data_IF_919373251299
#
_entry.id   IF_919373251299
#
_cell.length_a   1.000
_cell.length_b   1.000
_cell.length_c   1.000
_cell.angle_alpha   90.00
_cell.angle_beta   90.00
_cell.angle_gamma   90.00
#
_symmetry.space_group_name_H-M   'P 1'
#
loop_
_entity.id
_entity.type
_entity.pdbx_description
1 polymer ?
#
# COMPACT_ATOMS: atom_id res chain seq x y z
N UNK A 1 20.32 -15.33 10.50
CA UNK A 1 19.45 -14.48 9.51
C UNK A 1 19.58 -13.36 9.06
N UNK A 2 20.41 -12.84 8.02
CA UNK A 2 20.12 -11.32 7.56
C UNK A 2 18.92 -10.48 8.34
N UNK A 3 19.50 -9.81 9.08
CA UNK A 3 17.63 -8.44 9.36
C UNK A 3 18.21 -7.61 8.07
N UNK A 4 17.38 -8.05 6.98
CA UNK A 4 17.21 -7.07 6.02
C UNK A 4 16.75 -5.67 7.05
N UNK A 5 17.09 -4.85 6.78
CA UNK A 5 16.88 -3.44 7.36
C UNK A 5 16.20 -2.93 6.79
N UNK A 6 14.73 -3.20 7.21
CA UNK A 6 13.09 -2.44 6.80
C UNK A 6 13.75 -1.03 6.51
N UNK A 7 13.78 -0.32 5.33
CA UNK A 7 13.26 1.22 4.97
C UNK A 7 12.29 1.68 5.62
N UNK A 8 12.45 2.92 5.62
CA UNK A 8 11.03 3.72 6.11
C UNK A 8 9.80 3.38 5.27
N UNK A 9 9.99 3.00 4.05
CA UNK A 9 8.75 2.91 3.16
C UNK A 9 8.69 1.65 2.81
N UNK A 10 9.37 0.52 3.38
CA UNK A 10 9.07 -1.03 4.44
C UNK A 10 7.92 -0.67 5.51
N UNK A 11 8.25 -0.19 6.16
CA UNK A 11 7.86 -0.41 7.24
C UNK A 11 6.29 0.74 7.51
N UNK A 12 6.39 1.59 6.63
CA UNK A 12 5.61 2.51 6.23
C UNK A 12 4.09 1.72 5.60
N UNK A 13 4.26 0.39 4.47
CA UNK A 13 3.43 -0.56 3.81
C UNK A 13 3.43 -1.12 4.77
N UNK A 14 4.15 -1.50 5.64
CA UNK A 14 3.85 -3.06 6.03
C UNK A 14 3.05 -2.39 7.08
N UNK A 15 2.93 -1.26 7.74
CA UNK A 15 1.54 -0.83 8.90
C UNK A 15 0.25 -0.84 7.61
N UNK A 16 0.40 -0.59 7.01
CA UNK A 16 -0.95 -0.34 5.31
C UNK A 16 -0.92 -1.53 5.19
N UNK A 17 -0.45 -2.57 5.17
CA UNK A 17 -0.81 -3.81 4.93
C UNK A 17 -1.48 -4.31 6.43
N UNK A 18 -1.15 -4.40 6.92
CA UNK A 18 -1.57 -5.04 8.77
C UNK A 18 -2.57 -4.22 8.66
N UNK A 19 -2.64 -3.49 8.55
CA UNK A 19 -4.54 -2.62 8.92
C UNK A 19 -5.46 -3.18 7.75
N UNK A 20 -5.22 -3.18 6.70
CA UNK A 20 -6.37 -3.93 5.24
C UNK A 20 -6.19 -5.36 6.23
N UNK A 21 -5.23 -6.11 6.70
CA UNK A 21 -5.31 -7.47 6.10
C UNK A 21 -6.05 -7.86 7.90
N UNK A 22 -6.30 -6.83 8.81
CA UNK A 22 -7.05 -6.36 9.68
C UNK A 22 -8.11 -6.75 9.56
N UNK A 23 -8.85 -6.02 8.73
CA UNK A 23 -10.16 -5.18 8.29
C UNK A 23 -10.52 -6.44 7.38
N UNK A 24 -9.94 -7.51 6.67
CA UNK A 24 -10.07 -8.46 6.11
C UNK A 24 -10.52 -8.01 4.61
N UNK A 25 -9.67 -7.43 4.13
CA UNK A 25 -9.21 -6.68 2.34
C UNK A 25 -8.37 -7.67 2.06
N UNK A 26 -8.47 -8.14 0.46
CA UNK A 26 -7.13 -8.64 0.40
C UNK A 26 -6.05 -7.96 -0.12
N UNK A 27 -4.59 -8.32 0.80
CA UNK A 27 -3.31 -7.75 0.34
C UNK A 27 -2.54 -8.82 -0.20
N UNK A 28 -1.28 -8.07 -0.86
CA UNK A 28 -0.85 -9.23 -1.30
C UNK A 28 0.39 -8.99 -1.70
N UNK A 29 1.61 -9.08 -1.27
CA UNK A 29 3.55 -8.47 -1.27
C UNK A 29 3.66 -9.18 -2.43
N UNK A 30 4.54 -8.33 -2.96
CA UNK A 30 5.76 -9.44 -4.15
C UNK A 30 6.89 -8.68 -4.21
N UNK A 31 8.06 -9.29 -4.02
CA UNK A 31 9.07 -9.17 -3.63
C UNK A 31 9.41 -9.34 -5.19
N UNK A 32 9.05 -8.01 -6.25
CA UNK A 32 9.62 -7.88 -7.77
C UNK A 32 11.28 -7.25 -7.60
N UNK A 33 12.23 -8.25 -7.17
CA UNK A 33 13.94 -7.78 -6.97
C UNK A 33 14.15 -6.76 -6.00
N UNK A 34 14.16 -5.80 -6.29
CA UNK A 34 14.84 -4.27 -5.59
C UNK A 34 13.53 -3.68 -4.94
N UNK A 35 12.71 -3.46 -5.78
CA UNK A 35 11.18 -2.94 -5.81
C UNK A 35 10.05 -3.80 -4.55
N UNK A 36 10.08 -3.52 -3.75
CA UNK A 36 9.15 -4.24 -2.87
C UNK A 36 7.64 -3.35 -3.23
N UNK A 37 6.58 -4.36 -3.97
CA UNK A 37 5.14 -4.27 -4.05
C UNK A 37 4.78 -4.55 -2.77
N UNK A 38 3.01 -3.51 -2.63
CA UNK A 38 1.90 -3.89 -1.63
C UNK A 38 0.91 -3.89 -2.64
N UNK A 39 0.23 -4.97 -3.26
CA UNK A 39 -1.18 -4.56 -3.87
C UNK A 39 -2.31 -4.68 -2.77
N UNK A 40 -3.51 -4.12 -2.64
CA UNK A 40 -4.45 -3.82 -1.66
C UNK A 40 -5.81 -3.92 -2.59
N UNK A 41 -6.36 -4.73 -2.49
CA UNK A 41 -7.77 -4.41 -2.90
C UNK A 41 -8.95 -4.44 -2.04
N UNK A 42 -9.31 -3.15 -2.82
CA UNK A 42 -10.62 -2.83 -2.15
C UNK A 42 -11.95 -2.81 -3.01
N UNK A 43 -12.94 -2.88 -2.21
CA UNK A 43 -14.10 -3.02 -2.53
C UNK A 43 -14.86 -1.45 -3.13
N UNK A 44 -15.29 -1.78 -4.46
CA UNK A 44 -16.83 -0.29 -4.79
C UNK A 44 -17.69 -0.50 -4.40
N UNK A 45 -18.67 0.55 -4.14
CA UNK A 45 -19.92 0.30 -4.34
C UNK A 45 -20.35 -0.25 -5.53
N UNK A 46 -19.74 0.01 -6.69
CA UNK A 46 -20.32 -0.95 -7.86
C UNK A 46 -20.33 -2.12 -7.73
N UNK A 47 -19.51 -3.40 -6.17
CA UNK A 47 -19.85 -4.58 -6.19
C UNK A 47 -18.35 -5.24 -7.06
N UNK A 48 -17.59 -4.34 -7.70
CA UNK A 48 -16.39 -4.88 -8.52
C UNK A 48 -15.27 -4.36 -7.01
N UNK A 49 -13.93 -4.93 -7.24
CA UNK A 49 -12.96 -4.96 -6.33
C UNK A 49 -11.93 -4.23 -7.63
N UNK A 50 -11.31 -2.96 -7.06
CA UNK A 50 -10.62 -1.80 -7.57
C UNK A 50 -9.04 -1.96 -6.83
N UNK A 51 -7.75 -2.23 -7.51
CA UNK A 51 -6.48 -2.81 -6.64
C UNK A 51 -5.91 -1.11 -6.37
N UNK A 52 -4.80 -1.00 -5.47
CA UNK A 52 -4.23 -0.02 -5.09
C UNK A 52 -2.97 -0.66 -5.33
N UNK A 53 -1.79 -0.08 -5.84
CA UNK A 53 -0.68 -0.92 -5.87
C UNK A 53 0.26 0.31 -5.43
N UNK A 54 1.22 -0.29 -4.49
CA UNK A 54 2.15 1.02 -3.51
C UNK A 54 3.59 0.35 -3.82
N UNK A 55 4.21 0.83 -4.06
CA UNK A 55 5.64 0.49 -4.84
C UNK A 55 6.76 1.23 -3.91
N UNK A 56 7.55 0.55 -3.03
CA UNK A 56 8.74 1.42 -2.28
C UNK A 56 9.88 2.27 -3.23
N UNK A 57 10.23 3.46 -3.13
CA UNK A 57 10.58 3.76 -3.63
C UNK A 57 12.30 5.23 -2.94
N UNK A 58 12.74 4.35 -2.38
CA UNK A 58 14.17 4.67 -1.56
C UNK A 58 13.04 4.90 -0.25
N UNK A 59 12.93 6.05 -0.01
CA UNK A 59 11.71 6.65 1.45
C UNK A 59 10.91 7.43 0.97
N UNK A 60 10.53 7.13 -0.37
CA UNK A 60 8.71 7.69 -0.35
C UNK A 60 8.49 6.73 -1.03
N UNK A 61 7.42 6.14 -0.99
CA UNK A 61 6.12 5.54 -2.03
C UNK A 61 5.21 5.82 -3.10
N UNK A 62 5.19 4.99 -4.22
CA UNK A 62 4.53 5.09 -5.63
C UNK A 62 3.43 4.21 -5.51
N UNK A 63 2.11 5.19 -5.34
CA UNK A 63 0.61 4.75 -5.53
C UNK A 63 0.21 4.64 -6.97
N UNK A 64 -0.11 3.60 -7.38
CA UNK A 64 -0.74 3.58 -8.72
C UNK A 64 -1.92 3.03 -8.52
N UNK A 65 -2.82 3.53 -9.22
CA UNK A 65 -4.34 3.35 -9.11
C UNK A 65 -4.60 2.42 -10.69
N UNK A 66 -6.13 1.56 -10.24
CA UNK A 66 -6.27 0.81 -11.62
C UNK A 66 -6.15 1.14 -13.26
N UNK A 67 -6.21 2.11 -13.29
CA UNK A 67 -6.05 3.27 -14.15
C UNK A 67 -4.90 3.72 -14.98
N UNK A 68 -4.01 3.20 -13.95
CA UNK A 68 -2.24 3.72 -14.43
C UNK A 68 -1.85 5.36 -14.08
N UNK A 69 -2.62 5.35 -13.35
CA UNK A 69 -2.05 6.96 -12.69
C UNK A 69 -1.42 6.75 -11.31
N UNK A 70 -0.31 7.54 -11.46
CA UNK A 70 0.66 7.22 -10.59
C UNK A 70 1.09 8.29 -9.84
N UNK A 71 1.25 8.62 -8.13
CA UNK A 71 1.35 9.33 -7.42
C UNK A 71 2.13 8.96 -6.24
N UNK A 72 3.25 9.77 -6.34
CA UNK A 72 4.59 9.92 -5.19
C UNK A 72 4.32 10.46 -3.98
N UNK A 73 4.13 10.04 -2.80
CA UNK A 73 4.03 10.36 -1.32
C UNK A 73 5.36 9.76 -0.26
N UNK A 74 5.88 10.89 0.84
CA UNK A 74 6.03 10.37 1.62
C UNK A 74 5.64 9.69 2.77
N UNK A 75 6.58 8.78 3.42
CA UNK A 75 6.02 7.62 4.32
C UNK A 75 5.83 8.94 5.47
N UNK A 76 4.83 9.68 5.18
CA UNK A 76 4.34 10.64 6.89
C UNK A 76 2.87 9.62 7.53
N UNK A 77 2.69 10.37 8.77
CA UNK A 77 1.45 10.03 9.32
C UNK A 77 0.47 10.56 8.93
N UNK A 78 0.39 11.87 8.18
CA UNK A 78 -0.77 11.73 7.39
C UNK A 78 -0.77 11.09 6.50
N UNK A 79 -0.24 10.90 5.49
CA UNK A 79 -0.38 10.04 4.09
C UNK A 79 -1.00 8.41 4.91
N UNK A 80 -0.24 8.04 5.90
CA UNK A 80 -1.13 6.83 6.26
C UNK A 80 -2.21 6.71 6.27
N UNK A 81 -2.61 7.97 7.24
CA UNK A 81 -4.40 7.81 7.99
C UNK A 81 -5.09 8.17 6.38
N UNK A 82 -4.95 9.19 5.48
CA UNK A 82 -5.21 8.96 3.94
C UNK A 82 -5.18 7.84 4.09
N UNK A 83 -4.24 7.06 3.29
CA UNK A 83 -3.83 6.12 3.08
C UNK A 83 -5.04 4.80 3.77
N UNK A 84 -4.94 4.58 4.67
CA UNK A 84 -5.97 3.90 5.91
C UNK A 84 -7.97 4.25 5.91
N UNK A 85 -7.47 5.71 5.18
CA UNK A 85 -9.34 6.16 5.08
C UNK A 85 -10.23 5.72 3.67
N UNK A 86 -9.55 4.97 2.84
CA UNK A 86 -9.93 4.18 1.89
C UNK A 86 -10.57 2.95 2.11
N UNK A 87 -10.32 2.54 3.23
CA UNK A 87 -11.59 1.80 4.01
C UNK A 87 -12.56 1.42 4.22
N UNK A 88 -12.77 3.60 4.50
CA UNK A 88 -14.05 3.77 5.13
C UNK A 88 -15.08 3.71 3.33
N UNK A 89 -15.75 3.24 3.11
CA UNK A 89 -16.44 3.52 2.11
C UNK A 89 -17.58 4.56 2.62
N UNK A 90 -17.54 5.73 1.68
CA UNK A 90 -18.70 6.49 2.03
C UNK A 90 -20.45 5.78 0.92
#
# INVERSE_FOLDING_TARGET
MSETVMSAADRFMKKISDFYDELGFPVAWEDAGKERQLEISLKSESGYFVTATLLADGNDIIIKDVWGNAQKIKATRGNLEMIKSWSVER
#
